data_IF_442192117054
#
_entry.id   IF_442192117054
#
_cell.length_a   1.000
_cell.length_b   1.000
_cell.length_c   1.000
_cell.angle_alpha   90.00
_cell.angle_beta   90.00
_cell.angle_gamma   90.00
#
_symmetry.space_group_name_H-M   'P 1'
#
loop_
_entity.id
_entity.type
_entity.pdbx_description
1 polymer ?
#
# COMPACT_ATOMS: atom_id res chain seq x y z
N UNK A 1 -23.98 -51.23 46.31
CA UNK A 1 -23.02 -51.83 45.74
C UNK A 1 -22.78 -51.38 44.29
N UNK A 2 -23.29 -49.91 44.18
CA UNK A 2 -23.51 -49.52 42.56
C UNK A 2 -21.99 -48.68 42.35
N UNK A 3 -21.43 -48.91 41.78
CA UNK A 3 -20.92 -48.02 40.48
C UNK A 3 -20.41 -46.87 40.82
N UNK A 4 -19.23 -46.10 41.43
CA UNK A 4 -18.59 -45.12 41.38
C UNK A 4 -17.11 -45.36 40.21
N UNK A 5 -17.01 -45.96 39.16
CA UNK A 5 -15.60 -46.04 38.32
C UNK A 5 -16.05 -45.56 37.05
N UNK A 6 -17.31 -44.38 36.85
CA UNK A 6 -17.66 -43.94 35.37
C UNK A 6 -17.43 -42.59 35.16
N UNK A 7 -16.46 -41.81 36.18
CA UNK A 7 -16.32 -39.95 36.29
C UNK A 7 -14.87 -39.80 36.26
N UNK A 8 -13.72 -41.06 35.34
CA UNK A 8 -12.27 -40.16 35.75
C UNK A 8 -11.83 -39.75 33.95
N UNK A 9 -13.48 -40.15 32.85
CA UNK A 9 -12.42 -39.81 31.40
C UNK A 9 -12.86 -38.61 30.83
N UNK A 10 -13.33 -37.45 31.53
CA UNK A 10 -13.35 -36.34 31.12
C UNK A 10 -12.24 -35.18 31.12
N UNK A 11 -11.59 -35.05 30.10
CA UNK A 11 -10.77 -33.98 30.15
C UNK A 11 -9.15 -33.57 30.11
N UNK A 12 -8.57 -34.47 29.73
CA UNK A 12 -7.36 -34.36 29.17
C UNK A 12 -7.30 -33.41 27.87
N UNK A 13 -7.69 -32.17 27.70
CA UNK A 13 -7.11 -31.17 26.71
C UNK A 13 -5.37 -31.62 26.41
N UNK A 14 -5.32 -32.00 25.03
CA UNK A 14 -4.38 -32.43 24.89
C UNK A 14 -3.75 -30.55 25.18
N UNK A 15 -2.37 -30.86 25.69
CA UNK A 15 -1.31 -29.74 26.10
C UNK A 15 -1.13 -29.33 24.70
N UNK A 16 -1.43 -28.15 24.02
CA UNK A 16 -0.52 -27.55 22.79
C UNK A 16 0.16 -27.75 23.04
N UNK A 17 1.27 -28.73 21.78
CA UNK A 17 2.76 -28.50 21.97
C UNK A 17 3.24 -27.06 21.78
N UNK A 18 3.73 -25.77 22.27
CA UNK A 18 4.26 -24.80 21.89
C UNK A 18 4.75 -24.88 20.80
N UNK A 19 4.57 -23.84 19.56
CA UNK A 19 5.00 -23.65 18.32
C UNK A 19 6.34 -23.59 18.23
N UNK A 20 6.95 -24.61 17.77
CA UNK A 20 8.64 -24.04 17.26
C UNK A 20 8.71 -22.77 17.27
N UNK A 21 9.61 -22.48 18.00
CA UNK A 21 10.01 -20.60 18.34
C UNK A 21 10.86 -20.62 16.66
N UNK A 22 10.08 -19.82 15.75
CA UNK A 22 10.52 -19.84 14.12
C UNK A 22 11.79 -18.49 14.65
N UNK A 23 12.79 -19.03 14.57
CA UNK A 23 13.76 -17.76 14.06
C UNK A 23 13.85 -17.54 13.09
N UNK A 24 13.68 -15.39 13.23
CA UNK A 24 13.50 -14.57 12.39
C UNK A 24 14.48 -14.48 11.63
N UNK A 25 14.51 -15.15 10.50
CA UNK A 25 15.13 -15.42 9.43
C UNK A 25 14.68 -14.09 8.44
N UNK A 26 15.95 -13.31 7.86
CA UNK A 26 15.09 -12.10 7.06
C UNK A 26 14.82 -12.65 5.43
N UNK A 27 15.16 -14.13 5.29
CA UNK A 27 14.94 -15.06 4.43
C UNK A 27 13.92 -15.73 4.10
N UNK A 28 12.75 -15.52 5.28
CA UNK A 28 11.61 -15.76 5.91
C UNK A 28 10.58 -14.76 5.44
N UNK A 29 11.45 -13.50 5.53
CA UNK A 29 10.34 -12.62 5.32
C UNK A 29 10.68 -11.35 3.80
N UNK A 30 12.17 -11.81 3.33
CA UNK A 30 12.37 -11.43 1.90
C UNK A 30 11.58 -12.26 0.79
N UNK A 31 11.00 -12.08 -0.51
CA UNK A 31 10.59 -12.98 -0.80
C UNK A 31 11.56 -12.41 -1.86
N UNK A 32 13.04 -12.87 -3.17
CA UNK A 32 13.23 -12.43 -4.00
C UNK A 32 12.38 -12.28 -5.64
N UNK A 33 11.55 -12.83 -5.45
CA UNK A 33 10.48 -12.88 -6.76
C UNK A 33 9.61 -11.43 -6.99
N UNK A 34 9.49 -11.07 -5.31
CA UNK A 34 8.66 -9.72 -5.34
C UNK A 34 9.36 -8.55 -5.27
N UNK A 35 11.13 -8.58 -5.33
CA UNK A 35 11.70 -7.66 -4.75
C UNK A 35 11.50 -6.42 -6.20
N UNK A 36 11.43 -6.73 -7.45
CA UNK A 36 11.38 -5.61 -8.07
C UNK A 36 10.10 -4.66 -8.12
N UNK A 37 9.14 -5.45 -7.95
CA UNK A 37 7.99 -4.54 -7.97
C UNK A 37 7.99 -3.43 -6.23
N UNK A 38 8.51 -4.38 -5.20
CA UNK A 38 8.88 -3.91 -4.11
C UNK A 38 9.79 -2.50 -4.33
N UNK A 39 10.58 -2.45 -4.76
CA UNK A 39 11.65 -1.45 -5.06
C UNK A 39 10.62 -0.79 -5.87
N UNK A 40 9.94 -0.96 -6.91
CA UNK A 40 9.30 0.20 -7.51
C UNK A 40 8.47 0.74 -6.45
N UNK A 41 7.38 0.29 -5.95
CA UNK A 41 6.83 1.01 -4.60
C UNK A 41 7.80 1.72 -3.76
N UNK A 42 8.38 1.28 -3.05
CA UNK A 42 9.68 1.92 -2.28
C UNK A 42 9.25 3.51 -2.94
N UNK A 43 9.93 3.75 -4.24
CA UNK A 43 10.02 4.87 -5.05
C UNK A 43 8.68 5.52 -5.38
N UNK A 44 7.73 4.88 -5.56
CA UNK A 44 6.26 5.38 -5.55
C UNK A 44 6.32 5.86 -4.02
N UNK A 45 6.17 4.96 -3.02
CA UNK A 45 6.23 5.44 -1.65
C UNK A 45 7.09 6.78 -1.06
N UNK A 46 8.33 6.80 -1.27
CA UNK A 46 9.19 8.03 -0.97
C UNK A 46 8.31 8.62 -1.56
N UNK A 47 7.93 8.98 -2.92
CA UNK A 47 7.03 10.27 -3.77
C UNK A 47 6.47 10.64 -3.34
N UNK A 48 4.94 9.81 -2.42
CA UNK A 48 4.11 9.64 -2.20
C UNK A 48 3.91 11.08 -0.73
N UNK A 49 5.20 10.59 0.25
CA UNK A 49 5.64 10.74 1.22
C UNK A 49 5.62 12.85 1.27
N UNK A 50 6.65 13.32 0.14
CA UNK A 50 6.83 14.45 -0.91
C UNK A 50 5.03 15.19 -0.14
N UNK A 51 4.30 13.93 -0.94
CA UNK A 51 3.17 14.72 -0.98
C UNK A 51 2.38 15.34 0.73
N UNK A 52 2.35 14.07 1.60
CA UNK A 52 1.81 14.06 2.72
C UNK A 52 2.21 14.67 3.60
N UNK A 53 3.86 15.61 3.56
CA UNK A 53 4.12 16.20 4.01
C UNK A 53 4.40 17.81 3.56
N UNK A 54 4.50 18.17 2.09
CA UNK A 54 4.65 19.17 2.00
C UNK A 54 3.67 19.91 1.74
N UNK A 55 2.30 19.19 1.63
CA UNK A 55 0.63 20.13 0.62
C UNK A 55 0.39 20.61 1.23
N UNK A 56 0.06 20.76 2.98
CA UNK A 56 -0.34 21.85 3.43
C UNK A 56 0.87 22.77 3.74
N UNK A 57 2.06 22.87 4.21
CA UNK A 57 2.80 24.37 4.12
C UNK A 57 2.92 24.85 3.02
N UNK A 58 2.93 24.16 1.91
CA UNK A 58 2.77 24.91 0.30
C UNK A 58 1.87 25.30 0.11
N UNK A 59 0.34 24.85 0.35
CA UNK A 59 -0.55 25.89 0.39
C UNK A 59 -1.22 26.71 1.33
N UNK A 60 -0.43 26.99 2.50
CA UNK A 60 -0.28 28.02 3.04
C UNK A 60 0.52 28.71 2.63
N UNK A 61 1.33 28.30 2.04
CA UNK A 61 2.74 29.38 1.56
C UNK A 61 2.24 29.97 0.32
N UNK A 62 1.21 29.17 -0.60
CA UNK A 62 1.32 29.86 -1.87
C UNK A 62 -0.26 30.40 -1.92
N UNK A 63 -0.72 30.53 -0.50
CA UNK A 63 -2.69 30.58 -0.50
C UNK A 63 -3.44 30.18 -1.32
N UNK A 64 -3.24 28.77 -1.19
CA UNK A 64 -4.15 27.67 -1.91
C UNK A 64 -4.58 26.63 -0.77
N UNK A 65 -4.76 27.10 0.59
CA UNK A 65 -5.48 26.59 1.57
C UNK A 65 -7.07 25.79 1.38
N UNK A 66 -7.99 26.35 0.51
CA UNK A 66 -8.92 25.67 -0.47
C UNK A 66 -8.62 24.57 -1.60
N UNK A 67 -7.92 24.78 -1.64
CA UNK A 67 -7.36 23.42 -3.03
C UNK A 67 -6.98 21.95 -2.13
N UNK A 68 -5.96 22.60 -0.85
CA UNK A 68 -5.10 21.55 0.05
C UNK A 68 -6.57 20.76 0.98
N UNK A 69 -7.53 21.36 1.21
CA UNK A 69 -8.80 21.20 2.31
C UNK A 69 -9.43 20.16 1.42
N UNK A 70 -9.78 20.54 -0.18
CA UNK A 70 -10.58 18.89 -1.05
C UNK A 70 -9.15 18.72 -1.58
N UNK A 71 -8.09 18.29 -1.23
CA UNK A 71 -7.12 17.59 -2.03
C UNK A 71 -7.25 16.08 -1.56
N UNK A 72 -7.58 15.76 -0.35
CA UNK A 72 -8.25 14.48 -0.05
C UNK A 72 -9.28 14.09 -0.38
N UNK A 73 -10.02 14.93 -0.51
CA UNK A 73 -11.66 14.46 -0.69
C UNK A 73 -11.93 14.04 -2.40
N UNK A 74 -10.86 14.82 -3.04
CA UNK A 74 -10.66 14.48 -4.72
C UNK A 74 -9.97 13.17 -4.55
N UNK A 75 -8.86 13.04 -4.00
CA UNK A 75 -8.27 11.65 -3.84
C UNK A 75 -9.07 10.64 -3.00
N UNK A 76 -9.42 10.86 -2.37
CA UNK A 76 -10.84 9.48 -1.60
C UNK A 76 -11.67 8.98 -2.78
N UNK A 77 -12.57 10.41 -3.72
CA UNK A 77 -13.31 9.77 -4.58
C UNK A 77 -12.35 9.56 -6.07
N UNK A 78 -11.49 10.03 -6.33
CA UNK A 78 -11.14 9.11 -7.47
C UNK A 78 -10.44 7.37 -7.18
N UNK A 79 -9.74 7.41 -5.87
CA UNK A 79 -9.61 6.27 -5.26
C UNK A 79 -10.63 5.12 -5.12
N UNK A 80 -12.39 5.88 -4.94
CA UNK A 80 -12.78 5.20 -4.96
C UNK A 80 -13.60 4.74 -6.10
N UNK A 81 -14.04 5.47 -7.13
CA UNK A 81 -14.10 4.86 -8.73
C UNK A 81 -13.25 4.14 -8.82
N UNK A 82 -11.39 4.10 -8.97
CA UNK A 82 -10.76 2.99 -9.12
C UNK A 82 -10.69 1.51 -8.24
N UNK A 83 -11.31 1.62 -7.35
CA UNK A 83 -11.45 0.23 -6.33
C UNK A 83 -12.72 -0.47 -7.04
N UNK A 84 -13.76 0.34 -7.73
CA UNK A 84 -14.90 -0.81 -7.93
C UNK A 84 -14.70 -1.03 -10.11
N UNK A 85 -13.87 -0.54 -10.15
CA UNK A 85 -13.27 -0.57 -11.98
C UNK A 85 -12.38 -1.94 -12.16
N UNK A 86 -10.78 -1.32 -10.96
CA UNK A 86 -9.52 -1.66 -11.15
C UNK A 86 -9.63 -3.34 -11.18
N UNK A 87 -10.48 -4.34 -9.93
CA UNK A 87 -10.04 -5.82 -10.43
C UNK A 87 -10.59 -6.05 -11.78
N UNK A 88 -11.63 -5.93 -12.46
CA UNK A 88 -12.02 -6.34 -13.41
C UNK A 88 -11.39 -5.89 -14.49
N UNK A 89 -10.37 -4.74 -14.68
CA UNK A 89 -9.21 -4.02 -15.62
C UNK A 89 -8.15 -4.88 -15.42
N UNK A 90 -7.90 -5.46 -14.53
CA UNK A 90 -6.27 -6.13 -14.06
C UNK A 90 -6.96 -7.71 -15.13
N UNK A 91 -8.04 -8.45 -14.22
CA UNK A 91 -8.15 -9.41 -15.09
C UNK A 91 -8.10 -9.61 -16.50
N UNK A 92 -8.58 -8.52 -17.34
CA UNK A 92 -9.19 -8.66 -18.45
C UNK A 92 -7.83 -7.80 -19.04
N UNK A 93 -6.64 -7.29 -18.73
CA UNK A 93 -6.25 -6.58 -19.50
C UNK A 93 -4.63 -6.91 -19.11
N UNK A 94 -4.89 -7.69 -18.07
CA UNK A 94 -3.25 -7.74 -17.25
C UNK A 94 -2.53 -6.53 -16.68
N UNK A 95 -1.84 -7.02 -16.02
CA UNK A 95 -0.86 -5.97 -14.96
C UNK A 95 -0.58 -4.81 -15.26
N UNK A 96 -0.29 -4.72 -16.81
CA UNK A 96 0.91 -3.61 -17.25
C UNK A 96 -0.33 -2.45 -17.89
N UNK A 97 -1.47 -3.11 -18.17
CA UNK A 97 -2.33 -2.00 -18.44
C UNK A 97 -3.28 -1.36 -17.15
N UNK A 98 -2.55 -1.58 -16.06
CA UNK A 98 -2.93 -0.84 -15.13
C UNK A 98 -1.80 -0.12 -14.34
N UNK A 99 -1.11 -0.60 -14.22
CA UNK A 99 0.24 -0.05 -13.91
C UNK A 99 0.84 1.18 -14.29
N UNK A 100 0.97 1.18 -16.31
CA UNK A 100 0.90 2.17 -16.64
C UNK A 100 0.15 3.52 -16.50
N UNK A 101 -0.89 3.10 -16.96
CA UNK A 101 -1.81 4.68 -16.80
C UNK A 101 -1.67 5.06 -15.09
N UNK A 102 -1.70 4.18 -14.04
CA UNK A 102 -1.76 5.23 -12.85
C UNK A 102 -0.31 5.40 -12.64
N UNK A 103 0.53 4.97 -13.03
CA UNK A 103 2.37 5.92 -12.48
C UNK A 103 1.95 6.74 -13.52
N UNK A 104 1.79 6.89 -14.83
CA UNK A 104 1.36 8.03 -15.71
C UNK A 104 -0.04 9.36 -14.60
N UNK A 105 -0.56 8.33 -14.13
CA UNK A 105 -1.47 9.47 -13.57
C UNK A 105 -0.90 10.09 -12.35
N UNK A 106 -0.04 9.23 -11.67
CA UNK A 106 0.85 10.04 -10.23
C UNK A 106 1.62 11.07 -10.46
N UNK A 107 2.60 10.37 -11.57
CA UNK A 107 3.38 11.24 -12.29
C UNK A 107 2.85 12.78 -12.76
N UNK A 108 1.67 12.74 -13.55
CA UNK A 108 1.18 13.78 -14.05
C UNK A 108 0.19 14.66 -12.11
N UNK A 109 -0.02 14.13 -11.21
CA UNK A 109 -0.19 14.54 -10.28
C UNK A 109 1.21 15.75 -9.32
N UNK A 110 2.25 14.61 -9.30
CA UNK A 110 3.05 15.79 -9.23
C UNK A 110 3.71 16.55 -10.02
N UNK A 111 3.66 17.04 -10.93
CA UNK A 111 4.14 17.76 -12.02
C UNK A 111 2.70 18.99 -11.67
N UNK A 112 1.37 18.51 -11.74
CA UNK A 112 0.91 19.75 -11.63
C UNK A 112 0.83 20.31 -10.00
N UNK A 113 1.05 19.59 -9.30
CA UNK A 113 1.18 20.15 -7.92
C UNK A 113 2.52 20.99 -7.64
N UNK A 114 3.33 20.74 -8.43
CA UNK A 114 4.77 21.02 -8.41
C UNK A 114 4.67 22.39 -8.90
N UNK A 115 3.72 22.65 -10.11
CA UNK A 115 3.39 24.14 -10.46
C UNK A 115 2.23 24.31 -10.63
N UNK A 116 1.46 24.31 -9.43
CA UNK A 116 0.16 24.40 -8.73
C UNK A 116 0.16 25.88 -7.96
N UNK A 117 -0.69 27.12 -9.10
CA UNK A 117 -0.87 28.39 -9.12
C UNK A 117 -2.36 29.00 -8.51
N UNK A 118 -3.38 27.97 -8.24
CA UNK A 118 -4.78 27.94 -8.06
C UNK A 118 -4.90 26.77 -7.70
N UNK A 119 -6.01 27.00 -6.49
CA UNK A 119 -6.59 25.82 -5.78
C UNK A 119 -7.29 24.89 -6.81
N UNK A 120 -7.65 25.37 -8.09
CA UNK A 120 -8.55 23.45 -8.92
C UNK A 120 -7.60 22.52 -9.21
N UNK A 121 -6.05 23.45 -9.39
CA UNK A 121 -4.88 22.56 -9.80
C UNK A 121 -4.86 21.74 -8.61
N UNK A 122 -4.27 21.92 -7.21
CA UNK A 122 -4.36 21.36 -6.07
C UNK A 122 -5.65 20.09 -5.97
N UNK A 123 -6.70 20.47 -6.26
CA UNK A 123 -7.65 19.64 -6.53
C UNK A 123 -7.62 18.42 -7.14
N UNK A 124 -7.40 18.78 -8.76
CA UNK A 124 -7.07 18.01 -9.97
C UNK A 124 -5.99 16.91 -9.32
N UNK A 125 -4.36 17.80 -9.04
CA UNK A 125 -3.70 16.90 -8.61
C UNK A 125 -3.97 15.76 -7.36
N UNK A 126 -4.71 15.63 -6.25
CA UNK A 126 -5.62 14.96 -5.44
C UNK A 126 -6.74 14.13 -6.43
N UNK A 127 -7.30 14.16 -7.17
CA UNK A 127 -8.03 13.40 -7.87
C UNK A 127 -6.74 12.69 -9.00
N UNK A 128 -5.41 13.10 -9.88
CA UNK A 128 -4.49 12.03 -9.95
C UNK A 128 -3.88 11.50 -9.28
N UNK A 129 -3.72 11.90 -8.10
CA UNK A 129 -2.72 11.29 -7.21
C UNK A 129 -4.01 10.06 -6.79
N UNK A 130 -5.05 10.34 -6.53
CA UNK A 130 -6.25 8.65 -6.45
C UNK A 130 -6.46 7.86 -7.13
N UNK A 131 -5.94 8.38 -8.22
CA UNK A 131 -6.40 7.44 -9.56
C UNK A 131 -4.47 6.64 -9.50
N UNK A 132 -3.80 7.07 -9.53
CA UNK A 132 -2.47 6.69 -9.70
C UNK A 132 -1.99 6.14 -8.15
N UNK A 133 -1.60 6.84 -7.28
CA UNK A 133 -0.85 6.23 -5.98
C UNK A 133 -2.49 4.88 -5.43
N UNK A 134 -3.38 5.66 -4.98
CA UNK A 134 -4.61 4.25 -5.02
C UNK A 134 -4.78 3.42 -5.81
N UNK A 135 -4.35 3.55 -7.21
CA UNK A 135 -4.16 1.96 -8.02
C UNK A 135 -3.38 1.26 -7.62
N UNK A 136 -1.94 1.72 -7.86
CA UNK A 136 -0.76 1.22 -7.58
C UNK A 136 -0.28 0.22 -6.85
N UNK A 137 -1.50 0.98 -5.31
CA UNK A 137 -0.94 -0.24 -4.15
C UNK A 137 -1.88 -1.26 -4.16
N UNK A 138 -2.97 -1.51 -4.23
CA UNK A 138 -3.35 -2.70 -4.93
C UNK A 138 -3.17 -3.25 -6.15
N UNK A 139 -2.62 -2.96 -7.14
CA UNK A 139 -2.10 -3.48 -7.95
C UNK A 139 -0.97 -4.20 -7.86
N UNK A 140 0.46 -4.08 -7.38
CA UNK A 140 1.89 -3.99 -6.92
C UNK A 140 0.83 -5.49 -5.61
N UNK A 141 0.03 -5.20 -5.21
CA UNK A 141 -0.58 -6.56 -4.10
C UNK A 141 -0.21 -7.87 -5.00
N UNK A 142 -1.41 -7.44 -6.12
CA UNK A 142 -2.01 -8.57 -7.06
C UNK A 142 -1.00 -9.03 -7.42
N UNK A 143 0.08 -8.58 -8.19
CA UNK A 143 1.25 -9.06 -8.67
C UNK A 143 2.06 -9.90 -7.96
N UNK A 144 2.13 -9.22 -6.81
CA UNK A 144 3.10 -10.04 -5.31
C UNK A 144 2.61 -11.48 -4.98
N UNK A 145 1.10 -11.10 -4.79
CA UNK A 145 0.45 -12.82 -4.60
C UNK A 145 0.55 -13.13 -5.78
N UNK A 146 0.46 -13.28 -7.23
CA UNK A 146 0.53 -14.10 -8.07
C UNK A 146 2.60 -14.33 -8.95
N UNK A 147 3.54 -13.65 -8.00
CA UNK A 147 4.81 -13.77 -8.28
C UNK A 147 5.04 -14.69 -7.16
N UNK A 148 4.07 -15.60 -6.38
CA UNK A 148 4.26 -16.23 -5.57
C UNK A 148 3.75 -17.54 -5.25
N UNK A 149 4.44 -18.71 -4.34
CA UNK A 149 3.35 -20.27 -4.37
C UNK A 149 2.57 -19.81 -3.12
N UNK A 150 1.53 -20.53 -3.07
CA UNK A 150 0.49 -20.18 -2.06
C UNK A 150 0.60 -20.15 -0.69
N UNK A 151 1.51 -21.20 -0.41
CA UNK A 151 2.61 -21.36 0.73
C UNK A 151 3.48 -20.49 1.28
N UNK A 152 3.36 -19.13 0.23
CA UNK A 152 4.69 -17.90 0.30
C UNK A 152 4.08 -17.05 0.34
N UNK A 153 2.84 -16.60 -0.02
CA UNK A 153 1.82 -15.53 -0.19
C UNK A 153 2.13 -14.61 1.36
N UNK A 154 2.34 -15.22 2.36
CA UNK A 154 2.73 -14.23 3.62
C UNK A 154 4.36 -13.61 3.67
N UNK A 155 5.38 -14.15 3.01
CA UNK A 155 6.49 -13.42 2.74
C UNK A 155 6.84 -12.82 1.78
N UNK A 156 5.86 -13.04 0.43
CA UNK A 156 5.49 -12.00 -0.68
C UNK A 156 5.17 -10.87 -0.20
N UNK A 157 3.81 -10.73 0.40
CA UNK A 157 2.96 -9.65 1.17
C UNK A 157 3.89 -8.79 1.52
N UNK A 158 4.31 -9.24 2.74
CA UNK A 158 5.45 -8.84 3.51
C UNK A 158 6.37 -7.96 2.93
N UNK A 159 7.32 -8.30 2.01
CA UNK A 159 8.11 -7.78 1.75
C UNK A 159 7.91 -6.80 0.68
N UNK A 160 6.89 -6.45 -0.14
CA UNK A 160 6.13 -5.20 -0.68
C UNK A 160 5.57 -4.48 0.57
N UNK A 161 5.32 -4.70 1.71
CA UNK A 161 4.83 -3.63 2.71
C UNK A 161 6.02 -3.03 2.84
N UNK A 162 6.65 -4.01 3.66
CA UNK A 162 7.88 -3.71 4.07
C UNK A 162 8.81 -2.38 3.20
N UNK A 163 8.84 -2.80 2.11
CA UNK A 163 9.62 -1.80 1.00
C UNK A 163 8.70 -0.48 0.91
N UNK A 164 6.91 -0.78 0.70
CA UNK A 164 5.93 0.55 0.24
C UNK A 164 6.69 1.29 1.85
N UNK A 165 6.30 0.82 3.15
CA UNK A 165 6.39 1.69 4.30
C UNK A 165 8.26 2.16 4.45
N UNK A 166 8.70 1.63 4.10
CA UNK A 166 10.38 1.87 4.31
C UNK A 166 10.37 3.23 3.46
N UNK A 167 9.95 3.41 2.02
CA UNK A 167 9.76 4.20 0.78
C UNK A 167 9.24 5.29 1.44
N UNK A 168 8.04 5.56 2.15
CA UNK A 168 7.32 6.58 2.90
C UNK A 168 7.88 7.23 4.15
N UNK A 169 8.37 6.29 5.12
CA UNK A 169 9.11 6.68 6.41
C UNK A 169 10.44 7.13 6.28
N UNK A 170 11.18 6.89 4.53
CA UNK A 170 12.60 7.53 4.20
C UNK A 170 12.29 8.70 3.94
N UNK A 171 11.10 8.82 3.22
CA UNK A 171 10.59 10.11 2.56
C UNK A 171 9.80 11.36 3.51
N UNK A 172 9.51 10.62 4.54
CA UNK A 172 9.14 11.68 6.04
C UNK A 172 10.41 11.53 6.64
N UNK A 173 11.48 11.12 7.20
CA UNK A 173 12.92 11.53 7.64
C UNK A 173 13.58 12.34 6.89
N UNK A 174 13.28 12.17 5.39
CA UNK A 174 14.32 13.17 4.21
C UNK A 174 14.39 14.69 4.84
N UNK A 175 12.90 15.21 5.04
CA UNK A 175 11.84 16.32 5.74
C UNK A 175 12.08 16.74 7.00
N UNK A 176 12.91 16.18 8.41
CA UNK A 176 13.60 16.61 9.09
C UNK A 176 14.89 17.20 9.11
N UNK A 177 15.60 16.70 7.83
CA UNK A 177 17.16 17.10 8.04
C UNK A 177 16.91 18.42 6.73
#
# INVERSE_FOLDING_TARGET
>A
AADVDGERAAGEVPLEHPAPAVGFRLRSVLHPAVLPISGFMLLVGLSYAGILTYLNAYSVERGLTAGAGLFFLAYAAAMLVMRLTLGTLQDRRGDDAVVYPALLCFTAALLVLAFATRDWQVVLAGALSGLGYGTLMPAAQAIAVNAVPSHQLGAGISTLMLFADVGLGLGLSLIHI
#
